data_IF_492994407593
#
_entry.id   IF_492994407593
#
_cell.length_a   1.000
_cell.length_b   1.000
_cell.length_c   1.000
_cell.angle_alpha   90.00
_cell.angle_beta   90.00
_cell.angle_gamma   90.00
#
_symmetry.space_group_name_H-M   'P 1'
#
loop_
_entity.id
_entity.type
_entity.pdbx_description
1 polymer ?
#
# COMPACT_ATOMS: atom_id res chain seq x y z
N UNK A 1 -11.78 -11.01 1.83
CA UNK A 1 -12.47 -9.98 2.36
C UNK A 1 -11.59 -8.97 1.82
N UNK A 2 -12.87 -8.33 1.50
CA UNK A 2 -12.09 -6.82 0.59
C UNK A 2 -11.92 -5.52 1.32
N UNK A 3 -11.08 -4.76 2.23
CA UNK A 3 -11.12 -3.96 2.89
C UNK A 3 -11.20 -2.23 2.22
N UNK A 4 -11.54 -1.49 2.96
CA UNK A 4 -11.74 -0.26 2.78
C UNK A 4 -10.32 0.06 2.91
N UNK A 5 -9.41 0.92 1.87
CA UNK A 5 -7.59 1.13 1.81
C UNK A 5 -8.00 2.68 2.82
N UNK A 6 -8.26 3.56 3.53
CA UNK A 6 -7.89 4.54 3.73
C UNK A 6 -6.59 5.23 4.02
N UNK A 7 -6.14 6.61 3.46
CA UNK A 7 -4.58 7.13 3.12
C UNK A 7 -4.81 8.42 4.28
N UNK A 8 -3.46 8.01 4.89
CA UNK A 8 -3.00 9.21 5.77
C UNK A 8 -3.04 10.75 5.09
N UNK A 9 -3.78 11.87 5.11
CA UNK A 9 -3.11 13.07 4.40
C UNK A 9 -2.07 13.09 4.19
N UNK A 10 -1.24 12.77 5.42
CA UNK A 10 0.62 12.91 4.27
C UNK A 10 1.19 11.62 3.56
N UNK A 11 0.59 10.61 3.42
CA UNK A 11 0.81 9.64 2.75
C UNK A 11 0.37 9.50 1.72
N UNK A 12 -1.30 10.30 1.37
CA UNK A 12 -2.07 10.49 0.15
C UNK A 12 -1.74 11.97 -0.67
N UNK A 13 -1.13 12.38 0.11
CA UNK A 13 0.06 14.02 -0.49
C UNK A 13 1.48 13.62 -0.86
N UNK A 14 1.87 12.56 -0.29
CA UNK A 14 3.06 11.82 -0.76
C UNK A 14 2.93 11.43 -2.34
N UNK A 15 1.89 10.14 -2.01
CA UNK A 15 1.63 9.36 -3.59
C UNK A 15 0.76 9.86 -4.59
N UNK A 16 0.30 11.44 -4.27
CA UNK A 16 -0.14 12.30 -5.29
C UNK A 16 1.17 12.91 -6.14
N UNK A 17 2.10 13.62 -5.46
CA UNK A 17 3.19 14.19 -5.89
C UNK A 17 4.25 13.36 -6.31
N UNK A 18 4.08 12.18 -6.79
CA UNK A 18 5.04 11.58 -7.19
C UNK A 18 5.58 11.91 -8.72
N UNK A 19 6.26 11.87 -9.24
CA UNK A 19 6.86 12.15 -10.02
C UNK A 19 6.65 10.88 -11.52
N UNK A 20 5.82 10.31 -11.50
CA UNK A 20 5.45 9.09 -12.46
C UNK A 20 4.86 9.92 -13.77
N UNK A 21 4.50 8.52 -14.68
CA UNK A 21 4.16 8.90 -15.81
C UNK A 21 2.72 8.89 -15.54
N UNK A 22 1.37 9.10 -16.57
CA UNK A 22 0.49 8.40 -16.79
C UNK A 22 0.36 7.09 -15.92
N UNK A 23 1.04 6.26 -16.92
CA UNK A 23 0.94 4.78 -17.04
C UNK A 23 1.06 4.18 -15.25
N UNK A 24 2.37 4.95 -15.20
CA UNK A 24 2.92 4.64 -13.71
C UNK A 24 2.23 5.02 -12.55
N UNK A 25 1.24 5.86 -12.42
CA UNK A 25 0.45 6.19 -11.99
C UNK A 25 -1.20 5.51 -12.03
N UNK A 26 -1.62 4.91 -12.80
CA UNK A 26 -2.03 3.76 -13.14
C UNK A 26 -1.63 2.37 -12.50
N UNK A 27 -0.57 2.29 -12.99
CA UNK A 27 -0.14 1.27 -12.10
C UNK A 27 0.01 0.87 -10.47
N UNK A 28 0.44 2.39 -10.00
CA UNK A 28 0.01 2.40 -8.38
C UNK A 28 -0.87 2.20 -7.85
N UNK A 29 -2.14 3.39 -8.83
CA UNK A 29 -3.32 3.19 -8.03
C UNK A 29 -3.78 1.44 -8.10
N UNK A 30 -3.41 0.77 -9.24
CA UNK A 30 -4.00 -0.31 -9.14
C UNK A 30 -3.24 -1.71 -8.51
N UNK A 31 -2.08 -1.41 -7.96
CA UNK A 31 -1.35 -1.84 -6.85
C UNK A 31 -2.07 -1.84 -5.67
N UNK A 32 -2.24 -0.36 -4.90
CA UNK A 32 -2.68 0.21 -3.89
C UNK A 32 -4.21 -0.28 -3.71
N UNK A 33 -4.99 -0.57 -5.00
CA UNK A 33 -6.14 -1.43 -4.95
C UNK A 33 -6.30 -2.69 -4.84
N UNK A 34 -5.53 -3.69 -4.76
CA UNK A 34 -5.10 -5.34 -4.71
C UNK A 34 -4.88 -5.34 -3.17
N UNK A 35 -4.03 -4.12 -2.65
CA UNK A 35 -3.66 -4.71 -1.15
C UNK A 35 -5.32 -4.68 -0.10
N UNK A 36 -6.35 -4.20 -0.90
CA UNK A 36 -7.36 -4.25 0.02
C UNK A 36 -7.92 -5.70 -0.12
N UNK A 37 -7.53 -6.73 -0.92
CA UNK A 37 -7.41 -8.03 -0.99
C UNK A 37 -6.50 -8.68 -0.61
N UNK A 38 -5.57 -8.19 0.59
CA UNK A 38 -4.66 -9.54 0.95
C UNK A 38 -5.63 -10.02 1.97
N UNK A 39 -4.81 -11.47 1.91
CA UNK A 39 -4.85 -12.74 3.02
C UNK A 39 -4.49 -12.30 4.36
N UNK A 40 -5.62 -13.09 5.46
CA UNK A 40 -5.27 -13.02 6.79
C UNK A 40 -3.82 -13.64 6.99
N UNK A 41 -3.63 -14.79 6.30
CA UNK A 41 -2.70 -15.19 6.41
C UNK A 41 -1.08 -14.42 6.39
N UNK A 42 -0.99 -13.56 5.09
CA UNK A 42 -0.21 -12.37 5.25
C UNK A 42 -0.03 -11.46 6.03
N UNK A 43 -1.01 -11.12 6.62
CA UNK A 43 -1.18 -9.77 7.35
C UNK A 43 -0.98 -10.39 9.14
N UNK A 44 -0.93 -11.29 9.31
CA UNK A 44 -0.67 -12.26 10.47
C UNK A 44 0.58 -12.86 10.43
N UNK A 45 0.92 -13.05 9.35
CA UNK A 45 2.50 -13.32 9.47
C UNK A 45 3.68 -12.70 9.99
N UNK A 46 4.51 -12.88 10.97
CA UNK A 46 4.80 -11.78 12.16
C UNK A 46 6.55 -11.57 11.44
N UNK A 47 6.84 -12.10 10.42
CA UNK A 47 7.75 -11.27 9.32
C UNK A 47 7.19 -10.41 8.43
N UNK A 48 5.90 -10.14 8.43
CA UNK A 48 5.43 -8.84 7.33
C UNK A 48 5.22 -8.11 8.88
N UNK A 49 5.41 -8.01 9.84
CA UNK A 49 4.98 -7.17 10.55
C UNK A 49 5.29 -6.84 12.08
N UNK A 50 5.50 -5.68 12.42
CA UNK A 50 5.57 -5.05 13.56
C UNK A 50 4.16 -4.37 14.48
N UNK A 51 3.66 -5.26 15.54
CA UNK A 51 2.32 -4.52 16.05
C UNK A 51 1.25 -4.94 15.48
N UNK A 52 0.44 -2.99 15.45
CA UNK A 52 -0.46 -3.70 14.46
C UNK A 52 -0.43 -3.37 13.09
N UNK A 53 0.79 -3.24 12.96
CA UNK A 53 1.46 -2.74 11.75
C UNK A 53 2.37 -3.61 10.48
N UNK A 54 1.48 -3.96 9.39
CA UNK A 54 2.06 -5.17 8.51
C UNK A 54 2.61 -4.38 7.31
N UNK A 55 3.73 -4.68 6.73
CA UNK A 55 4.78 -4.22 5.45
C UNK A 55 4.16 -4.84 4.32
N UNK A 56 4.13 -4.20 3.19
CA UNK A 56 4.26 -4.97 1.89
C UNK A 56 5.14 -3.90 1.19
N UNK A 57 5.03 -4.70 -0.08
CA UNK A 57 6.23 -4.15 -0.67
C UNK A 57 5.79 -4.45 -2.33
N UNK A 58 5.25 -3.40 -3.37
CA UNK A 58 4.89 -4.36 -4.67
C UNK A 58 6.19 -3.28 -5.62
N UNK A 59 5.94 -4.53 -6.56
CA UNK A 59 6.32 -3.51 -7.41
C UNK A 59 5.77 -3.20 -9.04
N UNK A 60 6.25 -2.34 -9.50
CA UNK A 60 5.52 -1.92 -10.69
C UNK A 60 6.36 -0.83 -11.99
N UNK A 61 6.18 -0.93 -13.01
CA UNK A 61 7.12 -0.41 -14.31
C UNK A 61 6.63 0.66 -14.14
N UNK A 62 7.53 1.94 -14.55
CA UNK A 62 7.04 3.62 -15.23
C UNK A 62 8.19 3.53 -15.89
N UNK A 63 7.85 4.31 -17.09
CA UNK A 63 8.73 4.38 -17.86
C UNK A 63 9.76 4.11 -18.74
N UNK A 64 9.40 2.50 -18.23
CA UNK A 64 10.68 1.19 -18.78
C UNK A 64 11.50 0.87 -17.21
N UNK A 65 11.11 1.71 -16.37
CA UNK A 65 12.12 1.52 -15.33
C UNK A 65 10.96 0.45 -13.98
N UNK A 66 11.50 -0.56 -13.53
CA UNK A 66 11.22 -1.10 -12.14
C UNK A 66 11.08 -0.24 -11.31
N UNK A 67 10.43 0.28 -10.83
CA UNK A 67 9.60 0.84 -9.34
C UNK A 67 9.53 0.06 -7.82
N UNK A 68 9.63 0.09 -6.87
CA UNK A 68 9.34 -0.62 -5.66
C UNK A 68 9.04 0.77 -4.49
N UNK A 69 7.39 0.03 -4.32
CA UNK A 69 6.58 1.32 -3.38
C UNK A 69 6.69 0.25 -1.90
N UNK A 70 7.33 0.85 -1.38
CA UNK A 70 7.39 0.05 -0.21
C UNK A 70 5.85 1.02 1.59
N UNK A 71 5.33 0.23 1.61
CA UNK A 71 4.24 0.87 2.61
C UNK A 71 3.86 -0.17 3.62
N UNK A 72 3.55 0.57 4.64
CA UNK A 72 3.32 0.12 5.63
C UNK A 72 2.07 0.03 6.37
N UNK A 73 0.93 -0.33 6.87
CA UNK A 73 -0.59 -0.45 6.79
C UNK A 73 -1.16 -0.87 8.27
N UNK A 74 -1.33 -0.30 8.99
CA UNK A 74 -2.37 0.16 10.09
C UNK A 74 -3.50 -0.78 10.20
N UNK A 75 -3.68 -2.17 10.48
CA UNK A 75 -4.76 -2.93 10.76
C UNK A 75 -5.47 -2.66 11.93
N UNK A 76 -5.68 -2.37 12.88
CA UNK A 76 -5.96 -1.94 14.04
C UNK A 76 -7.65 -1.97 13.68
N UNK A 77 -8.26 -1.39 12.60
CA UNK A 77 -9.50 -1.21 11.99
C UNK A 77 -10.14 -2.20 11.10
N UNK A 78 -9.50 -3.45 11.36
CA UNK A 78 -9.18 -4.30 9.94
C UNK A 78 -10.80 -4.97 10.65
N UNK A 79 -11.11 -5.47 12.02
CA UNK A 79 -12.80 -5.89 12.11
C UNK A 79 -13.82 -4.77 11.71
N UNK A 80 -13.21 -3.58 11.43
CA UNK A 80 -14.56 -2.78 10.87
C UNK A 80 -14.32 -2.91 9.32
N UNK A 81 -13.65 -3.53 9.06
CA UNK A 81 -13.32 -3.74 7.17
C UNK A 81 -12.46 -2.42 6.63
N UNK A 82 -11.96 -1.22 7.71
CA UNK A 82 -11.01 -0.70 6.59
C UNK A 82 -9.39 -0.86 7.48
N UNK A 83 -8.43 -0.85 6.03
CA UNK A 83 -6.96 -0.35 6.43
C UNK A 83 -6.81 0.73 6.31
N UNK A 84 -5.91 1.13 7.31
CA UNK A 84 -4.76 2.07 7.24
C UNK A 84 -3.71 2.58 6.65
N UNK A 85 -3.60 2.91 5.69
CA UNK A 85 -2.12 3.28 4.87
C UNK A 85 -1.25 4.04 5.50
N UNK A 86 -0.25 4.31 6.38
CA UNK A 86 0.38 5.19 7.44
C UNK A 86 1.60 5.13 6.78
N UNK A 87 2.36 4.84 6.27
CA UNK A 87 3.44 4.84 5.13
C UNK A 87 4.01 4.66 3.76
N UNK A 88 4.69 5.51 3.35
CA UNK A 88 4.35 4.63 1.99
C UNK A 88 5.67 5.47 1.31
N UNK A 89 6.73 4.36 0.35
CA UNK A 89 7.86 5.25 -0.11
C UNK A 89 8.37 4.37 -1.19
N UNK A 90 9.18 5.12 -2.30
CA UNK A 90 9.19 4.89 -3.32
C UNK A 90 10.55 4.79 -3.87
N UNK A 91 10.91 3.87 -4.26
CA UNK A 91 12.85 3.27 -4.79
C UNK A 91 12.53 3.81 -6.72
#
# INVERSE_FOLDING_TARGET
MRYQINRRPGVADYLRNLSLTREGRIRLYVGLNEMAEFSDSFRADPLNRDGPVFFFRFMFEDAGRLRTLSLAVDDSAASYGVLELVYADLE
#
